data_IF_421958711872
#
_entry.id   IF_421958711872
#
_cell.length_a   1.000
_cell.length_b   1.000
_cell.length_c   1.000
_cell.angle_alpha   90.00
_cell.angle_beta   90.00
_cell.angle_gamma   90.00
#
_symmetry.space_group_name_H-M   'P 1'
#
loop_
_entity.id
_entity.type
_entity.pdbx_description
1 polymer ?
#
# COMPACT_ATOMS: atom_id res chain seq x y z
N UNK A 1 20.82 -6.22 8.36
CA UNK A 1 21.31 -6.13 7.03
C UNK A 1 20.74 -6.96 5.76
N UNK A 2 20.45 -8.09 5.50
CA UNK A 2 19.29 -8.34 4.22
C UNK A 2 18.27 -7.71 3.74
N UNK A 3 17.60 -7.21 4.36
CA UNK A 3 15.99 -6.75 4.45
C UNK A 3 16.59 -5.61 4.16
N UNK A 4 17.37 -4.29 4.64
CA UNK A 4 17.80 -2.79 4.28
C UNK A 4 18.26 -2.97 2.42
N UNK A 5 19.06 -4.32 2.02
CA UNK A 5 19.87 -4.41 0.93
C UNK A 5 18.95 -4.44 -0.15
N UNK A 6 17.51 -5.37 0.06
CA UNK A 6 16.30 -5.88 -0.88
C UNK A 6 15.89 -4.41 -1.01
N UNK A 7 15.38 -3.88 0.32
CA UNK A 7 14.50 -2.47 -0.22
C UNK A 7 15.29 -1.34 -1.25
N UNK A 8 16.54 -1.26 -1.04
CA UNK A 8 17.44 -0.22 -1.82
C UNK A 8 17.67 -1.02 -3.51
N UNK A 9 17.56 -2.10 -3.34
CA UNK A 9 17.33 -2.91 -4.81
C UNK A 9 16.08 -3.01 -5.25
N UNK A 10 15.08 -2.90 -4.53
CA UNK A 10 13.40 -2.99 -4.95
C UNK A 10 13.85 -1.64 -5.90
N UNK A 11 13.97 -0.37 -4.79
CA UNK A 11 13.63 0.90 -4.95
C UNK A 11 14.50 1.80 -6.17
N UNK A 12 15.56 0.72 -6.70
CA UNK A 12 16.44 1.34 -7.67
C UNK A 12 16.01 0.88 -8.87
N UNK A 13 15.46 -0.85 -8.89
CA UNK A 13 14.51 -1.05 -10.07
C UNK A 13 13.42 -0.45 -10.60
N UNK A 14 12.63 -0.37 -9.30
CA UNK A 14 11.74 0.78 -9.28
C UNK A 14 11.74 1.87 -10.20
N UNK A 15 12.71 2.71 -9.86
CA UNK A 15 13.11 4.34 -10.40
C UNK A 15 13.63 3.83 -11.90
N UNK A 16 14.81 2.85 -11.71
CA UNK A 16 15.28 2.85 -13.47
C UNK A 16 14.49 1.74 -14.59
N UNK A 17 13.36 1.76 -13.77
CA UNK A 17 12.36 0.74 -14.55
C UNK A 17 12.91 -0.51 -15.31
N UNK A 18 14.11 -1.18 -14.04
CA UNK A 18 14.96 -2.51 -14.64
C UNK A 18 14.57 -3.38 -14.73
N UNK A 19 13.35 -3.72 -14.96
CA UNK A 19 12.71 -5.25 -15.08
C UNK A 19 12.76 -5.25 -16.73
N UNK A 20 13.46 -6.25 -17.93
CA UNK A 20 13.53 -6.29 -19.02
C UNK A 20 12.05 -7.10 -19.22
N UNK A 21 11.55 -6.22 -20.39
CA UNK A 21 10.29 -6.95 -20.73
C UNK A 21 9.04 -7.11 -20.01
N UNK A 22 8.99 -5.46 -19.56
CA UNK A 22 7.89 -5.39 -18.54
C UNK A 22 7.31 -4.15 -19.34
N UNK A 23 6.15 -4.02 -19.25
CA UNK A 23 4.92 -3.28 -19.19
C UNK A 23 4.76 -2.45 -17.69
N UNK A 24 5.07 -1.48 -17.56
CA UNK A 24 5.34 -0.72 -16.72
C UNK A 24 4.11 0.05 -16.60
N UNK A 25 3.36 -0.08 -17.75
CA UNK A 25 1.66 0.80 -17.53
C UNK A 25 0.43 -0.64 -16.83
N UNK A 26 0.96 -1.47 -16.23
CA UNK A 26 0.26 -2.45 -15.94
C UNK A 26 1.05 -2.70 -14.77
N UNK A 27 0.24 -2.14 -13.52
CA UNK A 27 0.77 -2.57 -12.57
C UNK A 27 1.00 -4.20 -11.98
N UNK A 28 -0.26 -4.99 -12.63
CA UNK A 28 0.35 -6.66 -12.12
C UNK A 28 1.31 -6.65 -12.85
N UNK A 29 1.76 -6.93 -14.17
CA UNK A 29 3.05 -7.36 -14.74
C UNK A 29 4.42 -6.64 -14.16
N UNK A 30 4.23 -5.29 -13.76
CA UNK A 30 5.16 -4.56 -12.77
C UNK A 30 5.71 -6.06 -11.54
N UNK A 31 4.25 -6.51 -10.81
CA UNK A 31 4.27 -6.88 -9.69
C UNK A 31 5.14 -9.04 -10.20
N UNK A 32 4.96 -8.96 -11.06
CA UNK A 32 5.00 -10.54 -11.47
C UNK A 32 6.09 -10.09 -12.37
N UNK A 33 6.71 -9.05 -12.63
CA UNK A 33 8.57 -9.10 -12.66
C UNK A 33 9.46 -9.11 -11.62
N UNK A 34 8.82 -8.26 -10.77
CA UNK A 34 9.66 -7.97 -9.48
C UNK A 34 9.61 -9.37 -8.45
N UNK A 35 8.34 -10.58 -8.81
CA UNK A 35 8.11 -11.46 -8.14
C UNK A 35 9.78 -12.50 -8.41
N UNK A 36 9.39 -12.78 -10.18
CA UNK A 36 10.23 -13.18 -10.80
C UNK A 36 11.50 -13.02 -10.50
N UNK A 37 12.12 -11.71 -10.52
CA UNK A 37 13.08 -11.07 -10.32
C UNK A 37 13.97 -11.93 -9.19
N UNK A 38 12.93 -11.68 -7.81
CA UNK A 38 13.08 -11.33 -6.28
C UNK A 38 12.66 -12.94 -5.86
N UNK A 39 12.12 -13.93 -6.16
CA UNK A 39 11.60 -15.47 -6.28
C UNK A 39 13.20 -15.54 -6.04
N UNK A 40 13.07 -16.59 -4.95
CA UNK A 40 14.39 -17.29 -4.36
C UNK A 40 13.87 -18.86 -3.75
N UNK A 41 14.15 -19.91 -4.27
CA UNK A 41 14.13 -21.38 -4.08
C UNK A 41 15.08 -21.62 -2.89
N UNK A 42 16.03 -20.48 -2.15
CA UNK A 42 16.98 -20.65 -0.82
C UNK A 42 16.27 -20.27 0.32
N UNK A 43 16.56 -21.26 1.56
CA UNK A 43 16.11 -21.22 2.27
C UNK A 43 16.56 -19.85 3.05
N UNK A 44 17.16 -19.08 2.79
CA UNK A 44 16.76 -17.49 2.70
C UNK A 44 16.10 -16.67 2.28
N UNK A 45 14.60 -17.72 1.93
CA UNK A 45 13.39 -16.39 1.65
C UNK A 45 13.12 -15.00 1.85
N UNK A 46 13.84 -14.21 1.04
CA UNK A 46 13.61 -12.58 1.54
C UNK A 46 11.84 -12.34 0.72
N UNK A 47 10.91 -11.84 0.87
CA UNK A 47 10.14 -11.75 0.62
C UNK A 47 9.42 -10.19 0.79
N UNK A 48 8.97 -9.29 0.37
CA UNK A 48 8.28 -8.34 0.81
C UNK A 48 7.01 -7.41 0.43
N UNK A 49 6.34 -6.58 1.16
CA UNK A 49 5.04 -6.15 0.62
C UNK A 49 5.11 -4.69 -0.66
N UNK A 50 4.02 -4.86 -1.53
CA UNK A 50 4.15 -3.62 -2.05
C UNK A 50 2.58 -3.42 -2.77
N UNK A 51 2.52 -1.75 -2.56
CA UNK A 51 1.25 -1.78 -3.26
C UNK A 51 1.87 -0.71 -4.12
N UNK A 52 1.29 -1.09 -5.44
CA UNK A 52 1.83 -0.58 -6.40
C UNK A 52 0.80 0.01 -7.44
N UNK A 53 0.81 1.83 -7.55
CA UNK A 53 -0.10 2.51 -8.55
C UNK A 53 -0.05 3.42 -9.28
N UNK A 54 -0.28 3.88 -10.88
CA UNK A 54 -0.19 4.75 -11.56
C UNK A 54 -1.93 5.31 -12.11
N UNK A 55 -1.54 6.49 -11.39
CA UNK A 55 -2.63 7.84 -11.39
C UNK A 55 -2.53 8.11 -13.18
N UNK A 56 -3.37 8.30 -14.14
CA UNK A 56 -3.34 8.94 -15.41
C UNK A 56 -4.60 9.64 -15.09
N UNK A 57 -3.90 11.03 -14.83
CA UNK A 57 -4.30 12.63 -15.03
C UNK A 57 -5.48 12.91 -16.19
N UNK A 58 -4.91 12.48 -17.56
CA UNK A 58 -5.75 12.00 -18.63
C UNK A 58 -6.52 11.65 -18.98
N UNK A 59 -6.68 10.63 -18.50
CA UNK A 59 -8.09 9.82 -18.59
C UNK A 59 -8.68 9.58 -17.48
N UNK A 60 -8.00 10.45 -16.39
CA UNK A 60 -8.72 9.66 -14.94
C UNK A 60 -9.22 8.76 -14.40
N UNK A 61 -7.81 7.44 -14.79
CA UNK A 61 -8.43 6.55 -14.17
C UNK A 61 -7.08 5.91 -13.54
N UNK A 62 -6.71 5.42 -11.93
CA UNK A 62 -5.98 4.62 -11.16
C UNK A 62 -6.19 3.03 -11.45
N UNK A 63 -4.76 2.56 -12.13
CA UNK A 63 -4.55 1.16 -11.97
C UNK A 63 -4.10 0.69 -10.95
N UNK A 64 -3.44 -0.32 -10.27
CA UNK A 64 -3.17 -0.68 -8.96
C UNK A 64 -3.23 -2.16 -9.15
N UNK A 65 -1.95 -2.59 -8.36
CA UNK A 65 -1.52 -4.07 -7.78
C UNK A 65 -1.74 -3.95 -6.70
N UNK A 66 -1.80 -5.40 -5.46
CA UNK A 66 -0.72 -5.17 -4.05
C UNK A 66 -0.63 -6.52 -4.41
N UNK A 67 0.93 -6.67 -3.43
CA UNK A 67 1.44 -7.69 -3.29
C UNK A 67 1.63 -7.88 -1.55
N UNK A 68 0.72 -8.95 -1.12
CA UNK A 68 0.65 -8.80 0.52
C UNK A 68 0.71 -7.56 1.09
N UNK A 69 0.55 -6.35 0.59
CA UNK A 69 0.03 -4.94 1.17
C UNK A 69 -1.09 -4.92 1.66
N UNK A 70 -1.25 -4.54 3.29
CA UNK A 70 -2.71 -4.27 2.98
C UNK A 70 -3.37 -3.44 2.42
N UNK A 71 -4.81 -2.84 2.43
CA UNK A 71 -5.35 -1.98 1.30
C UNK A 71 -5.26 -0.89 1.64
N UNK A 72 -5.41 -0.17 0.04
CA UNK A 72 -5.15 1.57 0.53
C UNK A 72 -6.75 1.95 0.87
N UNK A 73 -6.47 3.14 1.66
CA UNK A 73 -7.95 4.34 1.64
C UNK A 73 -7.97 5.15 0.99
N UNK A 74 -9.34 4.97 0.18
CA UNK A 74 -9.31 6.24 -0.97
C UNK A 74 -10.18 7.05 -0.54
N UNK A 75 -10.20 8.31 -0.17
CA UNK A 75 -11.42 9.67 -0.27
C UNK A 75 -11.79 10.49 -1.40
N UNK A 76 -12.97 10.11 -2.24
CA UNK A 76 -13.13 11.03 -3.50
C UNK A 76 -14.40 11.11 -2.80
N UNK A 77 -15.14 12.25 -3.74
CA UNK A 77 -16.51 12.54 -3.68
C UNK A 77 -17.20 11.28 -4.22
N UNK A 78 -18.11 10.52 -3.77
CA UNK A 78 -19.26 9.94 -4.15
C UNK A 78 -18.26 8.60 -4.25
N UNK A 79 -17.02 8.04 -3.73
CA UNK A 79 -17.09 6.62 -3.79
C UNK A 79 -17.93 5.81 -2.83
N UNK A 80 -18.13 4.77 -3.29
CA UNK A 80 -18.77 3.80 -2.50
C UNK A 80 -17.83 2.59 -1.81
N UNK A 81 -16.64 2.79 -2.14
CA UNK A 81 -15.49 1.89 -1.50
C UNK A 81 -14.78 2.94 -0.96
N UNK A 82 -14.37 3.32 0.28
CA UNK A 82 -13.39 3.54 1.04
C UNK A 82 -12.26 2.66 0.94
N UNK A 83 -11.98 1.62 0.50
CA UNK A 83 -10.51 0.95 0.48
C UNK A 83 -10.19 0.14 -1.35
N UNK A 84 -9.04 0.05 -1.32
CA UNK A 84 -8.61 -0.92 -2.29
C UNK A 84 -7.28 -2.11 -2.41
N UNK A 85 -8.46 -3.12 -2.26
CA UNK A 85 -8.05 -4.15 -1.89
C UNK A 85 -6.94 -4.80 -2.63
N UNK A 86 -5.50 -4.87 -2.06
CA UNK A 86 -4.27 -5.52 -2.44
C UNK A 86 -4.57 -7.39 -2.70
N UNK A 87 -4.74 -8.06 -3.69
CA UNK A 87 -4.79 -9.15 -4.05
C UNK A 87 -4.38 -10.59 -3.90
N UNK A 88 -2.87 -9.87 -4.44
CA UNK A 88 -1.52 -10.65 -4.47
C UNK A 88 -0.87 -11.17 -3.39
N UNK A 89 0.00 -12.21 -3.03
CA UNK A 89 0.76 -12.54 -2.01
C UNK A 89 2.11 -11.88 -1.89
N UNK A 90 2.20 -11.50 -0.73
CA UNK A 90 4.62 -11.05 -0.60
C UNK A 90 4.95 -11.72 -1.91
N UNK A 91 5.67 -10.60 -2.81
CA UNK A 91 6.97 -10.51 -3.67
C UNK A 91 7.72 -11.45 -3.15
N UNK A 92 8.08 -12.72 -3.63
CA UNK A 92 8.51 -13.19 -3.37
C UNK A 92 8.95 -14.76 -2.51
N UNK A 93 7.35 -14.80 -2.41
CA UNK A 93 6.57 -15.65 -1.96
C UNK A 93 6.76 -17.22 -2.11
N UNK A 94 5.95 -16.88 -3.31
CA UNK A 94 5.46 -17.93 -4.25
C UNK A 94 5.93 -17.96 -5.27
N UNK A 95 6.75 -18.59 -6.36
CA UNK A 95 7.04 -18.75 -7.91
C UNK A 95 6.03 -18.29 -8.34
N UNK A 96 4.56 -18.91 -8.33
CA UNK A 96 3.95 -18.56 -9.63
C UNK A 96 2.70 -17.55 -8.94
N UNK A 97 3.02 -16.35 -8.12
CA UNK A 97 1.98 -15.48 -7.47
C UNK A 97 1.27 -14.79 -8.39
N UNK A 98 0.06 -14.62 -8.52
CA UNK A 98 -0.53 -14.04 -9.31
C UNK A 98 -1.07 -12.38 -8.76
N UNK A 99 -0.81 -11.48 -9.68
CA UNK A 99 -0.94 -9.80 -9.35
C UNK A 99 -1.93 -9.33 -9.91
N UNK A 100 -3.36 -9.53 -9.73
CA UNK A 100 -4.24 -8.72 -10.87
C UNK A 100 -4.13 -7.15 -10.78
N UNK A 101 -4.44 -6.49 -12.27
CA UNK A 101 -4.32 -5.36 -11.63
C UNK A 101 -5.86 -5.24 -11.58
N UNK A 102 -6.26 -3.80 -11.12
CA UNK A 102 -7.39 -3.10 -10.90
C UNK A 102 -7.62 -2.19 -11.66
N UNK A 103 -8.40 -1.15 -11.49
CA UNK A 103 -9.18 -0.30 -12.36
C UNK A 103 -10.10 0.66 -12.05
N UNK A 104 -9.70 1.38 -11.64
CA UNK A 104 -11.06 2.20 -11.02
C UNK A 104 -11.13 4.28 -11.40
N UNK A 105 -12.41 4.57 -11.77
CA UNK A 105 -11.97 6.03 -12.14
C UNK A 105 -11.47 6.75 -10.88
N UNK A 106 -10.95 7.84 -11.62
CA UNK A 106 -10.83 8.78 -9.83
C UNK A 106 -11.58 10.21 -10.09
N UNK A 107 -11.94 10.27 -9.29
CA UNK A 107 -12.95 11.84 -9.37
C UNK A 107 -12.35 12.96 -8.32
N UNK A 108 -11.36 13.83 -9.06
CA UNK A 108 -10.92 14.88 -8.69
C UNK A 108 -11.70 16.30 -7.66
N UNK A 109 -11.44 16.84 -6.46
CA UNK A 109 -9.85 15.91 -5.45
C UNK A 109 -10.13 14.52 -5.35
N UNK A 110 -9.21 13.82 -4.99
CA UNK A 110 -9.05 12.56 -4.37
C UNK A 110 -7.78 12.89 -3.50
N UNK A 111 -8.04 11.80 -2.25
CA UNK A 111 -6.61 11.50 -1.31
C UNK A 111 -6.44 10.10 -1.29
N UNK A 112 -5.29 9.60 -1.19
CA UNK A 112 -5.60 8.03 -1.41
C UNK A 112 -4.23 7.91 0.05
N UNK A 113 -4.34 6.99 0.71
CA UNK A 113 -3.69 6.75 1.78
C UNK A 113 -3.25 5.34 2.00
N UNK A 114 -2.07 5.02 1.77
CA UNK A 114 -1.18 3.88 2.13
C UNK A 114 -0.71 3.75 3.92
N UNK A 115 -0.41 2.49 3.99
CA UNK A 115 -0.26 2.84 5.70
C UNK A 115 0.43 1.09 5.95
N UNK A 116 1.74 0.88 7.00
CA UNK A 116 1.98 -0.53 6.84
C UNK A 116 0.67 -0.82 8.09
N UNK A 117 1.21 -1.95 8.03
CA UNK A 117 0.13 -2.91 9.32
C UNK A 117 0.45 -2.70 11.13
N UNK A 118 1.53 -2.30 11.33
CA UNK A 118 1.81 -1.83 12.53
C UNK A 118 0.53 -0.16 12.47
N UNK A 119 0.11 0.37 11.74
CA UNK A 119 -0.37 1.58 12.20
C UNK A 119 -1.73 1.02 12.89
N UNK A 120 -2.33 -0.11 12.32
CA UNK A 120 -3.80 -0.84 12.97
C UNK A 120 -3.19 -2.16 13.81
N UNK A 121 -2.47 -2.91 13.66
CA UNK A 121 -2.20 -4.15 14.10
C UNK A 121 -2.40 -3.54 15.90
N UNK A 122 -1.34 -2.71 16.37
CA UNK A 122 -1.47 -1.93 17.17
C UNK A 122 -3.03 -2.15 18.15
N UNK A 123 -4.28 -1.88 17.65
CA UNK A 123 -5.44 -1.72 17.91
C UNK A 123 -6.03 -3.52 18.67
N UNK A 124 -5.40 -3.97 17.96
CA UNK A 124 -6.36 -5.54 17.71
C UNK A 124 -6.91 -5.84 18.79
N UNK A 125 -6.03 -5.18 20.16
CA UNK A 125 -6.49 -5.28 21.83
C UNK A 125 -7.86 -5.20 21.78
N UNK A 126 -8.05 -3.47 21.20
CA UNK A 126 -9.07 -2.62 22.06
C UNK A 126 -10.24 -2.67 20.80
N UNK A 127 -9.84 -3.24 19.60
CA UNK A 127 -10.50 -3.05 18.29
C UNK A 127 -11.22 -4.16 17.47
N UNK A 128 -12.48 -4.57 17.32
CA UNK A 128 -12.29 -6.24 16.34
C UNK A 128 -12.46 -6.32 15.13
N UNK A 129 -12.31 -4.87 14.35
CA UNK A 129 -11.75 -4.04 13.29
C UNK A 129 -11.08 -3.37 13.20
N UNK A 130 -9.32 -3.35 13.58
CA UNK A 130 -8.51 -2.20 14.01
C UNK A 130 -8.67 -1.54 11.90
N UNK A 131 -8.58 -2.35 10.81
CA UNK A 131 -8.22 -1.86 9.90
C UNK A 131 -9.40 -0.68 9.45
N UNK A 132 -10.96 -1.75 9.54
CA UNK A 132 -11.75 -0.92 8.83
C UNK A 132 -12.27 0.16 9.84
N UNK A 133 -11.91 0.65 11.30
CA UNK A 133 -11.87 1.80 11.65
C UNK A 133 -10.99 2.41 11.78
N UNK A 134 -9.48 2.23 11.22
CA UNK A 134 -8.95 3.45 11.00
C UNK A 134 -9.13 3.51 9.51
N UNK A 135 -9.13 3.16 8.49
CA UNK A 135 -10.50 4.04 7.16
C UNK A 135 -11.50 4.45 7.73
N UNK A 136 -12.14 4.08 8.18
CA UNK A 136 -13.27 5.35 8.59
C UNK A 136 -12.59 6.33 9.37
N UNK A 137 -11.93 6.68 9.89
CA UNK A 137 -11.00 7.92 10.28
C UNK A 137 -10.53 8.43 9.65
N UNK A 138 -9.91 7.58 8.21
CA UNK A 138 -9.33 8.42 7.20
C UNK A 138 -10.14 9.22 6.42
N UNK A 139 -11.11 8.39 5.89
CA UNK A 139 -12.22 9.37 5.06
C UNK A 139 -13.23 9.80 5.78
N UNK A 140 -13.08 10.06 6.88
CA UNK A 140 -14.15 11.25 7.80
C UNK A 140 -13.87 12.11 7.32
N UNK A 141 -15.17 13.53 7.10
CA UNK A 141 -15.18 14.52 6.84
C UNK A 141 -14.57 15.34 7.73
N UNK A 142 -14.89 14.95 9.34
CA UNK A 142 -13.52 15.89 10.20
C UNK A 142 -12.26 15.23 9.52
N UNK A 143 -11.49 14.56 8.82
CA UNK A 143 -10.27 14.45 8.36
C UNK A 143 -9.91 14.80 7.20
N UNK A 144 -10.71 15.70 6.69
CA UNK A 144 -10.69 16.38 5.18
C UNK A 144 -9.48 17.59 5.75
N UNK A 145 -8.49 17.57 4.81
CA UNK A 145 -7.26 18.74 4.83
C UNK A 145 -6.48 18.00 6.10
N UNK A 146 -6.19 17.06 6.96
CA UNK A 146 -5.25 16.45 8.51
C UNK A 146 -4.09 16.43 7.45
N UNK A 147 -3.28 17.18 8.50
CA UNK A 147 -1.54 16.62 7.93
C UNK A 147 -1.38 15.50 8.31
N UNK A 148 -0.41 14.41 7.93
CA UNK A 148 0.10 12.85 8.33
C UNK A 148 0.53 12.98 9.69
N UNK A 149 1.05 14.23 10.10
CA UNK A 149 1.52 14.23 11.39
C UNK A 149 0.31 14.06 12.03
N UNK A 150 -0.86 14.43 12.01
CA UNK A 150 -2.27 14.45 12.98
C UNK A 150 -2.74 13.60 12.47
N UNK A 151 -2.75 12.28 11.23
CA UNK A 151 -3.15 11.70 11.09
C UNK A 151 -2.28 10.50 12.63
N UNK A 152 -0.54 10.32 12.07
CA UNK A 152 0.09 9.81 13.13
C UNK A 152 -0.53 9.51 14.49
N UNK A 153 -0.14 11.37 15.10
CA UNK A 153 -0.88 11.21 16.27
C UNK A 153 -1.68 10.90 16.88
N UNK A 154 -3.21 10.64 16.15
CA UNK A 154 -4.46 10.15 16.50
C UNK A 154 -4.23 8.80 16.22
N UNK A 155 -3.43 8.07 15.59
CA UNK A 155 -2.82 6.60 15.38
C UNK A 155 -2.13 6.31 16.71
N UNK A 156 -1.49 7.27 16.98
CA UNK A 156 -0.64 6.65 18.42
C UNK A 156 -1.06 7.14 19.73
N UNK A 157 -2.03 8.23 19.74
CA UNK A 157 -3.53 8.71 20.46
C UNK A 157 -4.11 7.05 21.05
N UNK A 158 -4.41 5.93 19.96
CA UNK A 158 -5.00 4.76 20.62
C UNK A 158 -4.14 3.62 20.95
N UNK A 159 -2.58 4.13 20.94
CA UNK A 159 -2.11 3.32 21.76
C UNK A 159 -1.97 3.03 23.22
N UNK A 160 -2.71 3.95 23.83
CA UNK A 160 -2.88 4.19 25.23
C UNK A 160 -1.67 4.67 26.34
N UNK A 161 -0.85 5.32 25.31
CA UNK A 161 0.99 5.06 26.09
C UNK A 161 1.88 3.88 25.58
N UNK A 162 1.67 3.09 25.21
CA UNK A 162 2.79 1.42 24.50
C UNK A 162 3.09 2.28 23.57
N UNK A 163 4.14 1.94 23.21
CA UNK A 163 4.94 1.89 22.39
C UNK A 163 4.35 0.82 21.24
N UNK A 164 4.70 1.28 19.85
CA UNK A 164 4.21 0.58 18.81
C UNK A 164 4.83 -1.00 18.95
N UNK A 165 4.18 -1.61 18.40
CA UNK A 165 5.38 -3.11 18.14
C UNK A 165 5.82 -3.37 17.01
N UNK A 166 5.70 -2.59 16.24
CA UNK A 166 5.97 -2.78 14.77
C UNK A 166 5.82 -0.96 14.23
N UNK A 167 6.92 -1.24 12.95
CA UNK A 167 7.10 0.31 12.16
C UNK A 167 5.76 0.98 11.88
N UNK A 168 5.44 1.80 12.08
CA UNK A 168 4.22 3.04 11.62
C UNK A 168 4.66 3.61 10.41
N UNK A 169 4.00 3.54 9.08
CA UNK A 169 4.57 4.20 8.58
C UNK A 169 2.97 4.63 7.92
N UNK A 170 2.59 6.27 7.66
CA UNK A 170 1.62 6.41 6.51
C UNK A 170 1.82 7.51 5.67
N UNK A 171 1.34 6.91 4.43
CA UNK A 171 1.70 7.87 3.45
C UNK A 171 0.41 8.75 2.87
N UNK A 172 0.26 9.88 2.65
CA UNK A 172 -1.15 11.00 2.09
C UNK A 172 -0.44 11.36 0.72
N UNK A 173 -1.15 10.78 -0.38
CA UNK A 173 -1.15 11.33 -2.29
C UNK A 173 -2.61 12.13 -2.34
N UNK A 174 -2.16 13.25 -2.74
CA UNK A 174 -3.34 14.21 -2.75
C UNK A 174 -3.49 14.22 -4.41
N UNK A 175 -4.57 14.36 -5.08
CA UNK A 175 -4.80 14.28 -6.78
C UNK A 175 -5.62 15.09 -7.13
N UNK A 176 -4.93 16.44 -7.47
CA UNK A 176 -5.96 17.35 -7.93
C UNK A 176 -5.74 17.45 -9.38
#
# INVERSE_FOLDING_TARGET
MKSALLAVSIIDTLRTCGLANTDWSDPGAVLRALNRAYFSQSHDRLYFTIWYGIADFATGTLRYAGGGHPPAAIRAAQSENPTLPASGPPVGCFANAKYPTVEIALRFPTELYLFSDGVFETRRKYDRDPLASLVDFLIAPASKGRSVAEIRNRTLEHLHGSPPTDDCSVLKVSLS
#
